data_IF_035987578550
#
_entry.id   IF_035987578550
#
_cell.length_a   1.000
_cell.length_b   1.000
_cell.length_c   1.000
_cell.angle_alpha   90.00
_cell.angle_beta   90.00
_cell.angle_gamma   90.00
#
_symmetry.space_group_name_H-M   'P 1'
#
loop_
_entity.id
_entity.type
_entity.pdbx_description
1 polymer ?
#
# COMPACT_ATOMS: atom_id res chain seq x y z
N UNK A 1 30.83 -2.66 -8.23
CA UNK A 1 29.21 -3.04 -7.37
C UNK A 1 28.72 -3.87 -7.71
N UNK A 2 28.60 -5.06 -7.56
CA UNK A 2 27.65 -6.54 -7.66
C UNK A 2 26.18 -5.37 -7.48
N UNK A 3 25.76 -5.61 -8.62
CA UNK A 3 23.85 -5.09 -8.71
C UNK A 3 23.76 -6.04 -7.38
N UNK A 4 22.32 -5.28 -6.73
CA UNK A 4 21.34 -6.16 -5.86
C UNK A 4 20.88 -7.35 -6.47
N UNK A 5 20.68 -8.16 -6.04
CA UNK A 5 20.06 -10.09 -6.05
C UNK A 5 18.75 -9.61 -6.63
N UNK A 6 18.54 -8.99 -7.28
CA UNK A 6 16.81 -8.76 -7.42
C UNK A 6 16.02 -10.02 -7.91
N UNK A 7 16.41 -11.62 -7.76
CA UNK A 7 16.09 -12.08 -8.18
C UNK A 7 15.49 -12.82 -6.90
N UNK A 8 15.80 -12.70 -5.57
CA UNK A 8 15.30 -13.09 -4.38
C UNK A 8 13.86 -12.05 -4.14
N UNK A 9 12.93 -12.67 -4.72
CA UNK A 9 11.40 -12.12 -4.44
C UNK A 9 10.82 -12.97 -2.95
N UNK A 10 10.22 -13.06 -2.72
CA UNK A 10 9.33 -13.31 -1.56
C UNK A 10 8.64 -15.18 -1.95
N UNK A 11 8.38 -16.08 -1.64
CA UNK A 11 8.01 -17.30 -1.61
C UNK A 11 6.05 -17.09 -1.98
N UNK A 12 5.79 -16.07 -1.76
CA UNK A 12 4.45 -15.70 -2.31
C UNK A 12 4.80 -13.94 -2.44
N UNK A 13 4.03 -13.90 -3.64
CA UNK A 13 3.43 -12.56 -3.99
C UNK A 13 2.51 -11.96 -4.27
N UNK A 14 1.20 -11.21 -4.03
CA UNK A 14 0.15 -10.80 -4.76
C UNK A 14 -0.31 -9.19 -4.40
N UNK A 15 -1.74 -9.01 -4.80
CA UNK A 15 -2.02 -8.07 -5.42
C UNK A 15 -3.56 -8.00 -5.62
N UNK A 16 -4.68 -7.24 -5.50
CA UNK A 16 -5.52 -7.32 -5.08
C UNK A 16 -6.25 -6.91 -6.85
N UNK A 17 -7.55 -7.59 -7.21
CA UNK A 17 -8.24 -6.67 -7.85
C UNK A 17 -8.85 -5.26 -8.10
N UNK A 18 -9.09 -4.61 -7.14
CA UNK A 18 -9.03 -2.92 -7.07
C UNK A 18 -8.41 -2.42 -5.39
N UNK A 19 -8.22 -1.66 -5.75
CA UNK A 19 -7.77 -0.69 -4.63
C UNK A 19 -8.60 -0.28 -3.07
N UNK A 20 -9.77 -0.52 -3.76
CA UNK A 20 -10.59 0.18 -2.40
C UNK A 20 -12.37 -0.95 -2.73
N UNK A 21 -12.93 -1.36 -1.78
CA UNK A 21 -13.62 -2.32 -1.41
C UNK A 21 -15.10 -1.04 -0.23
N UNK A 22 -16.50 -1.72 -0.85
CA UNK A 22 -17.03 -1.66 0.31
C UNK A 22 -17.67 -2.79 0.77
N UNK A 23 -17.98 -2.34 2.47
CA UNK A 23 -18.78 -3.78 2.89
C UNK A 23 -19.74 -4.63 1.95
N UNK A 24 -19.58 -5.73 1.98
CA UNK A 24 -20.20 -7.06 1.15
C UNK A 24 -19.34 -7.14 -0.47
N UNK A 25 -18.34 -6.28 -0.36
CA UNK A 25 -17.73 -6.42 -1.98
C UNK A 25 -17.27 -7.96 -1.49
N UNK A 26 -16.72 -8.06 -3.25
CA UNK A 26 -15.39 -9.52 -3.17
C UNK A 26 -14.50 -8.82 -3.07
N UNK A 27 -13.29 -8.89 -2.46
CA UNK A 27 -12.02 -8.88 -2.64
C UNK A 27 -11.72 -9.95 -3.19
N UNK A 28 -11.06 -9.86 -4.52
CA UNK A 28 -9.78 -11.03 -5.32
C UNK A 28 -8.71 -10.60 -5.09
N UNK A 29 -8.05 -11.61 -4.96
CA UNK A 29 -6.41 -11.91 -4.86
C UNK A 29 -5.63 -12.70 -5.93
N UNK A 30 -4.85 -12.06 -6.40
CA UNK A 30 -4.17 -12.42 -7.69
C UNK A 30 -2.53 -12.72 -6.77
N UNK A 31 -2.09 -14.11 -6.73
CA UNK A 31 -1.13 -14.37 -6.58
C UNK A 31 0.22 -15.29 -7.81
N UNK A 32 1.18 -14.92 -7.06
CA UNK A 32 2.46 -16.03 -8.02
C UNK A 32 2.71 -16.49 -6.45
N UNK A 33 3.19 -18.02 -6.36
CA UNK A 33 3.41 -18.56 -5.64
C UNK A 33 4.53 -19.74 -5.97
N UNK A 34 5.81 -19.81 -5.41
CA UNK A 34 6.73 -21.33 -5.35
C UNK A 34 6.20 -22.14 -4.18
N UNK A 35 5.90 -21.58 -3.52
CA UNK A 35 5.03 -22.41 -2.31
C UNK A 35 4.35 -23.13 -2.52
N UNK A 36 3.88 -24.41 -2.51
CA UNK A 36 2.72 -25.28 -2.93
C UNK A 36 1.66 -24.82 -1.99
N UNK A 37 1.40 -24.31 -0.60
CA UNK A 37 0.25 -23.98 -0.10
C UNK A 37 0.55 -22.90 0.74
N UNK A 38 -0.26 -21.80 1.56
CA UNK A 38 0.23 -20.62 1.58
C UNK A 38 -1.38 -19.97 2.91
N UNK A 39 -1.25 -19.60 3.49
CA UNK A 39 -2.18 -18.41 4.21
C UNK A 39 -2.16 -16.90 4.25
N UNK A 40 -3.43 -16.40 3.76
CA UNK A 40 -3.35 -15.35 3.80
C UNK A 40 -4.15 -14.25 4.85
N UNK A 41 -3.55 -13.58 5.84
CA UNK A 41 -4.06 -13.48 7.00
C UNK A 41 -4.45 -11.69 6.83
N UNK A 42 -5.53 -10.92 6.48
CA UNK A 42 -6.14 -9.45 6.33
C UNK A 42 -6.14 -9.20 7.85
N UNK A 43 -5.53 -7.68 8.27
CA UNK A 43 -5.48 -7.03 9.26
C UNK A 43 -5.67 -5.65 8.89
N UNK A 44 -6.43 -5.18 9.15
CA UNK A 44 -6.84 -3.67 9.78
C UNK A 44 -5.74 -3.36 10.26
N UNK A 45 -4.97 -1.97 9.76
CA UNK A 45 -3.92 -1.41 9.85
C UNK A 45 -4.72 0.04 10.45
N UNK A 46 -4.58 0.30 12.08
CA UNK A 46 -5.62 1.70 11.89
C UNK A 46 -4.22 2.08 13.83
N UNK A 47 -4.41 2.97 14.73
CA UNK A 47 -3.83 2.68 15.95
C UNK A 47 -3.30 1.64 16.15
N UNK A 48 -3.92 0.43 16.05
CA UNK A 48 -3.77 -1.16 16.09
C UNK A 48 -3.78 -1.74 14.85
N UNK A 49 -3.39 -2.99 14.69
CA UNK A 49 -3.30 -4.28 14.20
C UNK A 49 -4.39 -5.12 14.26
N UNK A 50 -5.68 -5.09 13.62
CA UNK A 50 -6.46 -5.98 14.06
C UNK A 50 -7.07 -6.97 13.11
N UNK A 51 -6.39 -8.16 12.84
CA UNK A 51 -6.95 -9.33 12.33
C UNK A 51 -8.39 -9.66 12.34
N UNK A 52 -9.26 -9.13 11.34
CA UNK A 52 -10.51 -9.38 10.42
C UNK A 52 -10.69 -10.70 10.16
N UNK A 53 -9.63 -11.39 9.51
CA UNK A 53 -10.00 -12.11 8.52
C UNK A 53 -8.84 -13.35 8.24
N UNK A 54 -8.81 -14.27 8.01
CA UNK A 54 -7.82 -15.61 7.43
C UNK A 54 -8.43 -16.30 6.59
N UNK A 55 -7.75 -16.58 5.15
CA UNK A 55 -7.83 -17.84 4.39
C UNK A 55 -6.77 -18.78 4.43
N UNK A 56 -6.96 -20.05 5.05
CA UNK A 56 -5.99 -20.77 5.20
C UNK A 56 -5.96 -21.84 4.20
N UNK A 57 -4.31 -22.30 3.94
CA UNK A 57 -4.42 -23.62 3.03
C UNK A 57 -4.91 -23.08 1.20
N UNK A 58 -4.61 -21.93 1.06
CA UNK A 58 -4.69 -21.72 -0.46
C UNK A 58 -3.52 -22.61 -0.91
N UNK A 59 -3.81 -23.14 -2.42
CA UNK A 59 -3.21 -23.88 -3.04
C UNK A 59 -2.29 -22.61 -4.27
N UNK A 60 -0.69 -22.74 -3.36
CA UNK A 60 -0.11 -21.48 -4.79
C UNK A 60 -0.09 -22.56 -6.20
N UNK A 61 -0.13 -21.19 -6.94
CA UNK A 61 0.65 -21.85 -8.00
C UNK A 61 1.98 -20.86 -8.81
N UNK A 62 3.08 -20.73 -9.62
CA UNK A 62 3.43 -20.20 -9.69
C UNK A 62 3.12 -19.21 -11.23
N UNK A 63 2.65 -18.16 -11.24
CA UNK A 63 2.39 -17.09 -12.50
C UNK A 63 3.19 -16.55 -12.94
N UNK A 64 3.48 -16.60 -14.39
CA UNK A 64 4.38 -15.53 -14.80
C UNK A 64 4.34 -14.78 -14.74
N UNK A 65 5.43 -13.42 -14.35
CA UNK A 65 5.79 -11.92 -14.70
C UNK A 65 5.79 -11.97 -15.99
N UNK A 66 5.59 -11.77 -16.94
CA UNK A 66 5.43 -10.35 -18.16
C UNK A 66 6.74 -10.05 -18.59
N UNK A 67 7.19 -9.88 -19.80
CA UNK A 67 8.17 -8.47 -20.02
C UNK A 67 7.53 -7.47 -19.84
N UNK A 68 8.31 -6.16 -19.03
CA UNK A 68 7.31 -4.98 -18.76
C UNK A 68 5.89 -4.97 -17.89
N UNK A 69 6.19 -5.87 -17.17
CA UNK A 69 5.22 -6.34 -15.76
C UNK A 69 4.85 -4.93 -14.77
N UNK A 70 5.86 -3.79 -14.98
CA UNK A 70 5.91 -2.13 -14.33
C UNK A 70 4.79 -1.56 -15.07
N UNK A 71 4.46 -1.91 -16.63
CA UNK A 71 3.65 -1.12 -17.59
C UNK A 71 2.29 -1.57 -17.89
N UNK A 72 2.00 -3.02 -18.32
CA UNK A 72 1.28 -3.56 -18.74
C UNK A 72 0.72 -4.48 -17.68
N UNK A 73 0.89 -4.61 -16.33
CA UNK A 73 0.94 -5.45 -15.36
C UNK A 73 1.02 -6.69 -15.65
N UNK A 74 0.46 -7.83 -14.28
CA UNK A 74 1.05 -8.97 -14.57
C UNK A 74 0.11 -9.83 -15.31
N UNK A 75 -1.13 -9.58 -15.02
CA UNK A 75 -2.56 -10.28 -15.99
C UNK A 75 -2.94 -11.43 -15.17
N UNK A 76 -2.18 -11.84 -13.88
CA UNK A 76 -2.74 -12.90 -13.26
C UNK A 76 -3.90 -13.34 -12.60
N UNK A 77 -4.49 -14.51 -12.79
CA UNK A 77 -5.70 -15.50 -12.52
C UNK A 77 -5.59 -14.56 -11.37
N UNK A 78 -6.78 -14.97 -10.97
CA UNK A 78 -7.88 -14.77 -9.41
C UNK A 78 -7.32 -15.99 -8.70
N UNK A 79 -6.40 -16.06 -7.64
CA UNK A 79 -6.03 -16.91 -7.06
C UNK A 79 -7.15 -17.46 -5.42
N UNK A 80 -7.89 -16.81 -4.89
CA UNK A 80 -8.53 -16.75 -3.85
C UNK A 80 -9.32 -15.68 -3.73
N UNK A 81 -10.78 -15.32 -2.92
CA UNK A 81 -11.27 -14.24 -2.86
C UNK A 81 -11.81 -14.08 -1.29
N UNK A 82 -12.32 -13.21 -0.77
CA UNK A 82 -13.41 -13.52 0.29
C UNK A 82 -14.09 -12.20 0.25
N UNK A 83 -14.90 -11.76 1.05
CA UNK A 83 -16.01 -10.74 1.42
C UNK A 83 -15.67 -9.91 2.54
N UNK A 84 -15.42 -9.02 2.13
CA UNK A 84 -15.24 -7.63 2.79
C UNK A 84 -16.41 -7.26 4.34
N UNK A 85 -16.24 -7.52 5.67
CA UNK A 85 -17.05 -7.59 6.76
C UNK A 85 -17.82 -6.38 6.75
N UNK A 86 -19.27 -6.62 7.27
CA UNK A 86 -20.29 -5.74 6.91
C UNK A 86 -20.11 -4.88 8.13
N UNK A 87 -19.06 -5.41 9.18
CA UNK A 87 -18.67 -4.48 10.25
C UNK A 87 -17.45 -4.33 10.45
N UNK A 88 -16.58 -4.03 8.93
CA UNK A 88 -15.46 -3.59 8.33
C UNK A 88 -15.11 -2.14 8.75
N UNK A 89 -14.72 -1.38 9.82
CA UNK A 89 -14.65 0.14 9.59
C UNK A 89 -14.17 0.73 8.26
N UNK A 90 -14.03 1.74 7.94
CA UNK A 90 -13.11 2.31 7.16
C UNK A 90 -11.67 2.15 7.30
N UNK A 91 -10.99 2.51 6.57
CA UNK A 91 -9.57 2.36 6.65
C UNK A 91 -8.71 1.33 5.66
N UNK A 92 -7.20 1.63 5.84
CA UNK A 92 -6.28 0.54 5.26
C UNK A 92 -5.91 -0.88 5.99
N UNK A 93 -5.89 -1.91 4.80
CA UNK A 93 -6.18 -3.16 5.15
C UNK A 93 -5.19 -4.05 4.52
N UNK A 94 -4.35 -4.35 5.58
CA UNK A 94 -2.90 -5.58 4.75
C UNK A 94 -3.58 -6.90 4.86
N UNK A 95 -3.20 -7.44 3.53
CA UNK A 95 -2.86 -8.71 3.70
C UNK A 95 -1.78 -9.41 3.54
N UNK A 96 -1.35 -10.01 4.65
CA UNK A 96 -0.08 -10.81 4.02
C UNK A 96 -0.25 -12.36 4.22
N UNK A 97 0.66 -12.74 2.98
CA UNK A 97 0.59 -13.83 2.46
C UNK A 97 1.95 -14.37 2.64
N UNK A 98 1.70 -15.39 2.91
CA UNK A 98 2.61 -16.69 4.21
C UNK A 98 2.75 -18.27 3.60
N UNK A 99 3.82 -18.07 2.67
CA UNK A 99 4.23 -19.50 2.77
C UNK A 99 4.26 -20.55 3.90
N UNK A 100 3.52 -21.71 4.05
CA UNK A 100 3.73 -23.05 4.85
C UNK A 100 4.81 -23.21 4.39
N UNK A 101 5.51 -23.76 5.97
CA UNK A 101 6.81 -24.14 5.92
C UNK A 101 8.17 -23.65 6.36
N UNK A 102 7.99 -21.94 5.98
CA UNK A 102 8.72 -21.27 5.87
C UNK A 102 8.45 -20.70 7.24
N UNK A 103 10.29 -20.45 7.98
CA UNK A 103 10.09 -19.62 9.35
C UNK A 103 8.90 -18.05 9.82
N UNK A 104 8.59 -18.19 10.65
CA UNK A 104 7.97 -16.46 10.59
C UNK A 104 9.01 -15.43 10.79
N UNK A 105 9.77 -15.37 11.19
CA UNK A 105 10.74 -14.30 10.90
C UNK A 105 11.69 -14.14 9.56
N UNK A 106 11.39 -14.83 8.16
CA UNK A 106 12.27 -15.11 7.51
C UNK A 106 10.73 -14.14 6.41
N UNK A 107 11.49 -13.31 5.84
CA UNK A 107 10.65 -12.17 5.21
C UNK A 107 10.37 -12.75 3.74
N UNK A 108 11.48 -13.72 3.31
CA UNK A 108 11.16 -14.80 2.07
C UNK A 108 9.79 -15.45 2.15
N UNK A 109 9.33 -16.18 3.46
CA UNK A 109 8.32 -16.38 3.32
C UNK A 109 7.25 -15.75 3.73
N UNK A 110 7.00 -14.58 3.33
CA UNK A 110 5.90 -13.31 3.39
C UNK A 110 5.69 -12.17 2.38
N UNK A 111 4.88 -12.14 1.86
CA UNK A 111 4.57 -10.93 0.27
C UNK A 111 3.25 -10.38 1.34
N UNK A 112 3.19 -8.97 0.59
CA UNK A 112 2.03 -8.16 1.60
C UNK A 112 1.01 -7.73 0.09
N UNK A 113 -0.27 -7.75 0.25
CA UNK A 113 -0.47 -6.64 -0.60
C UNK A 113 -1.53 -5.71 0.49
N UNK A 114 -2.38 -4.95 -0.52
CA UNK A 114 -3.42 -4.33 0.51
C UNK A 114 -4.77 -4.03 -0.35
N UNK A 115 -5.47 -3.17 0.29
CA UNK A 115 -6.64 -2.70 -0.05
C UNK A 115 -7.00 -1.81 0.94
N UNK A 116 -8.03 -0.71 0.78
CA UNK A 116 -8.65 -0.04 1.47
C UNK A 116 -10.64 -0.23 1.56
N UNK A 117 -10.89 -0.27 2.70
CA UNK A 117 -12.57 -0.15 3.12
C UNK A 117 -13.04 1.66 2.71
N UNK A 118 -13.88 1.67 2.48
CA UNK A 118 -14.40 2.87 1.79
C UNK A 118 -15.53 3.02 3.55
N UNK A 119 -15.71 4.15 3.24
CA UNK A 119 -16.63 4.57 4.67
C UNK A 119 -18.10 4.03 4.37
N UNK A 120 -18.66 3.34 4.74
CA UNK A 120 -20.48 3.59 4.10
C UNK A 120 -21.52 4.66 4.06
N UNK A 121 -20.95 5.93 4.49
CA UNK A 121 -21.78 6.66 4.24
C UNK A 121 -20.87 8.14 4.37
N UNK A 122 -20.52 9.09 3.61
CA UNK A 122 -20.11 10.09 4.55
C UNK A 122 -20.55 11.18 5.63
N UNK A 123 -19.49 10.88 6.13
CA UNK A 123 -20.16 11.53 7.53
C UNK A 123 -18.74 13.00 8.01
N UNK A 124 -19.74 14.16 8.03
CA UNK A 124 -18.89 15.40 7.61
C UNK A 124 -17.84 15.95 8.55
N UNK A 125 -18.46 14.93 9.96
CA UNK A 125 -17.55 15.27 11.12
C UNK A 125 -15.78 14.02 10.90
N UNK A 126 -16.08 13.13 9.96
CA UNK A 126 -15.10 12.28 9.95
C UNK A 126 -14.25 13.10 8.58
N UNK A 127 -13.08 13.28 8.59
CA UNK A 127 -11.47 13.78 7.86
C UNK A 127 -12.12 12.06 6.62
N UNK A 128 -11.78 12.93 5.41
CA UNK A 128 -11.07 11.52 4.26
C UNK A 128 -9.24 12.15 4.25
N UNK A 129 -9.15 10.62 4.56
CA UNK A 129 -7.88 10.75 4.09
C UNK A 129 -7.60 9.99 3.18
N UNK A 130 -6.87 10.52 1.71
CA UNK A 130 -6.82 10.18 0.50
C UNK A 130 -5.42 9.73 0.25
N UNK A 131 -4.78 8.04 -0.01
CA UNK A 131 -3.55 7.68 -0.10
C UNK A 131 -3.09 7.85 -1.24
N UNK A 132 -1.69 8.08 -1.07
CA UNK A 132 -1.41 8.37 -1.94
C UNK A 132 -0.86 7.65 -3.26
N UNK A 133 -1.93 6.32 -4.07
CA UNK A 133 -1.28 5.13 -4.55
C UNK A 133 -1.03 5.20 -6.15
N UNK A 134 -1.02 6.87 -6.45
CA UNK A 134 -0.51 6.82 -7.61
C UNK A 134 0.64 6.93 -7.44
N UNK A 135 1.64 7.80 -6.23
CA UNK A 135 2.94 7.72 -6.11
C UNK A 135 3.55 6.25 -5.26
N UNK A 136 2.80 5.62 -4.99
CA UNK A 136 3.44 4.15 -4.56
C UNK A 136 3.52 3.61 -6.10
N UNK A 137 2.85 3.40 -6.99
CA UNK A 137 2.94 2.89 -7.83
C UNK A 137 4.21 3.90 -9.14
N UNK A 138 4.16 5.24 -8.78
CA UNK A 138 5.26 5.44 -9.54
C UNK A 138 6.67 5.45 -9.07
N UNK A 139 6.78 5.28 -7.78
CA UNK A 139 7.97 4.67 -7.09
C UNK A 139 8.37 3.21 -7.33
N UNK A 140 6.90 2.94 -7.21
CA UNK A 140 7.23 1.08 -7.31
C UNK A 140 8.15 0.72 -8.37
N UNK A 141 9.32 -0.12 -8.50
CA UNK A 141 10.02 -0.63 -9.37
C UNK A 141 10.30 -2.06 -9.59
N UNK A 142 8.90 -2.96 -8.93
CA UNK A 142 8.38 -4.13 -9.35
C UNK A 142 8.09 -4.71 -10.17
N UNK A 143 8.88 -5.62 -11.03
CA UNK A 143 8.38 -6.00 -12.48
C UNK A 143 9.48 -5.65 -13.13
N UNK A 144 10.95 -4.42 -12.95
CA UNK A 144 11.76 -3.58 -13.13
C UNK A 144 12.18 -2.36 -13.64
N UNK A 145 10.67 -1.67 -13.65
CA UNK A 145 11.33 -0.56 -13.62
C UNK A 145 9.96 0.94 -13.00
N UNK A 146 10.34 1.60 -12.57
CA UNK A 146 9.45 2.45 -12.03
C UNK A 146 9.74 3.88 -12.88
N UNK A 147 8.47 4.99 -12.18
CA UNK A 147 8.52 6.27 -13.19
C UNK A 147 10.16 6.84 -13.59
N UNK A 148 11.24 6.54 -12.06
CA UNK A 148 12.08 7.23 -12.08
C UNK A 148 13.38 6.61 -12.77
N UNK A 149 12.90 4.99 -13.41
CA UNK A 149 14.33 4.39 -13.81
C UNK A 149 13.64 3.93 -15.18
N UNK A 150 13.00 5.22 -15.41
CA UNK A 150 12.64 4.86 -17.36
C UNK A 150 11.61 4.14 -17.66
N UNK A 151 10.53 4.52 -16.77
CA UNK A 151 9.10 4.08 -16.97
C UNK A 151 8.63 4.99 -17.27
N UNK A 152 7.50 5.52 -18.53
CA UNK A 152 6.31 6.48 -19.14
C UNK A 152 5.15 6.13 -18.90
N UNK A 153 4.88 4.51 -18.24
CA UNK A 153 3.65 4.53 -17.60
C UNK A 153 3.42 3.43 -16.84
N UNK A 154 3.27 3.02 -15.68
CA UNK A 154 3.22 2.03 -14.41
C UNK A 154 1.48 1.85 -14.08
N UNK A 155 1.65 0.06 -14.09
CA UNK A 155 0.36 -0.40 -13.93
C UNK A 155 -0.19 -0.78 -12.11
N UNK A 156 -0.83 -0.58 -11.86
CA UNK A 156 -1.73 -1.10 -10.38
C UNK A 156 -2.13 -2.71 -10.67
N UNK A 157 -2.16 -3.09 -11.32
CA UNK A 157 -2.09 -4.59 -11.98
C UNK A 157 -0.61 -6.00 -11.36
N UNK A 158 -0.22 -5.30 -10.32
CA UNK A 158 1.09 -5.83 -10.12
C UNK A 158 1.57 -5.72 -8.43
N UNK A 159 2.12 -6.06 -7.91
CA UNK A 159 3.03 -6.31 -6.68
C UNK A 159 3.61 -4.96 -6.08
N UNK A 160 3.15 -4.44 -5.53
CA UNK A 160 4.44 -3.43 -4.57
C UNK A 160 5.47 -4.28 -3.90
N UNK A 161 6.04 -3.53 -4.45
CA UNK A 161 7.70 -3.88 -3.45
C UNK A 161 7.90 -3.69 -2.24
N UNK A 162 8.66 -4.66 -1.40
CA UNK A 162 8.84 -4.54 -0.29
C UNK A 162 9.21 -3.91 0.71
N UNK A 163 8.57 -3.60 2.01
CA UNK A 163 8.60 -2.33 2.90
C UNK A 163 7.78 -0.82 2.29
N UNK A 164 7.02 -1.38 1.35
CA UNK A 164 6.17 0.02 1.45
C UNK A 164 4.83 0.20 1.92
N UNK A 165 4.61 -1.39 1.77
CA UNK A 165 3.25 -1.87 2.70
C UNK A 165 3.50 -1.97 4.58
N UNK A 166 4.56 -2.27 4.73
CA UNK A 166 5.23 -3.08 5.66
C UNK A 166 6.72 -3.30 5.96
N UNK A 167 7.04 -3.08 7.04
CA UNK A 167 8.58 -3.52 7.62
C UNK A 167 9.01 -3.97 8.60
N UNK A 168 9.78 -5.09 8.70
CA UNK A 168 9.41 -5.71 10.35
C UNK A 168 10.49 -4.43 11.06
N UNK A 169 10.05 -4.88 12.33
CA UNK A 169 10.27 -3.70 13.53
C UNK A 169 11.74 -3.39 13.37
N UNK A 170 12.52 -2.34 12.70
CA UNK A 170 13.98 -2.35 13.23
C UNK A 170 14.19 -1.75 14.36
N UNK A 171 15.60 -1.15 14.95
CA UNK A 171 16.11 -0.95 16.24
C UNK A 171 15.88 0.66 15.32
N UNK A 172 16.03 0.90 14.61
CA UNK A 172 15.77 2.33 13.82
C UNK A 172 14.44 2.82 13.75
N UNK A 173 13.22 1.95 13.84
CA UNK A 173 11.58 2.22 13.28
C UNK A 173 11.45 3.62 14.34
N UNK A 174 11.81 3.50 15.59
CA UNK A 174 11.77 4.79 16.59
C UNK A 174 12.23 6.15 16.26
N UNK A 175 13.77 6.17 15.50
CA UNK A 175 14.33 7.33 15.58
C UNK A 175 14.44 7.53 14.11
N UNK A 176 14.14 7.06 12.87
CA UNK A 176 14.14 7.27 11.66
C UNK A 176 12.51 7.43 11.83
N UNK A 177 11.41 7.42 12.31
CA UNK A 177 10.03 7.64 12.05
C UNK A 177 10.03 9.03 11.86
N UNK A 178 10.93 10.17 11.64
CA UNK A 178 10.01 11.36 11.12
C UNK A 178 11.44 12.38 10.75
N UNK A 179 12.64 11.52 10.54
CA UNK A 179 13.73 11.92 10.12
C UNK A 179 14.34 12.55 8.87
N UNK A 180 13.68 11.32 7.69
CA UNK A 180 13.50 11.01 6.76
C UNK A 180 13.35 12.88 6.18
N UNK A 181 12.75 12.82 6.45
CA UNK A 181 12.27 14.13 6.02
C UNK A 181 12.19 15.35 6.23
N UNK A 182 13.36 15.44 7.22
CA UNK A 182 14.83 16.29 7.03
C UNK A 182 15.86 16.48 6.41
N UNK A 183 15.61 17.19 5.08
CA UNK A 183 16.88 16.96 4.35
C UNK A 183 17.66 17.88 4.41
N UNK A 184 17.71 18.32 6.07
CA UNK A 184 18.56 19.64 6.05
C UNK A 184 19.96 19.41 6.11
N UNK A 185 20.50 18.26 5.25
CA UNK A 185 21.93 18.14 5.30
C UNK A 185 22.41 17.19 5.78
N UNK A 186 22.07 16.46 6.61
CA UNK A 186 22.99 15.63 7.68
C UNK A 186 23.14 14.22 6.82
N UNK A 187 24.46 14.37 6.25
CA UNK A 187 24.89 13.37 5.42
C UNK A 187 24.91 11.48 5.81
N UNK A 188 25.19 11.63 7.39
CA UNK A 188 25.22 10.54 7.55
C UNK A 188 24.03 9.90 7.62
N UNK A 189 22.87 10.27 8.22
CA UNK A 189 21.62 9.71 8.59
C UNK A 189 20.64 9.65 6.91
N UNK A 190 21.64 9.53 6.30
CA UNK A 190 21.18 9.38 4.49
C UNK A 190 22.22 7.76 4.32
N UNK A 191 23.50 8.10 4.82
CA UNK A 191 23.86 7.05 4.60
C UNK A 191 23.64 5.54 5.59
N UNK A 192 23.02 6.11 6.53
CA UNK A 192 22.78 5.24 7.62
C UNK A 192 21.35 4.49 7.51
N UNK A 193 20.13 4.98 6.25
CA UNK A 193 19.73 4.56 5.67
C UNK A 193 19.54 4.00 4.39
N UNK A 194 20.66 3.88 3.83
CA UNK A 194 21.23 3.63 2.56
C UNK A 194 21.80 1.82 2.69
N UNK A 195 22.67 1.99 3.93
CA UNK A 195 23.03 0.90 4.29
C UNK A 195 21.63 -0.41 5.10
N UNK A 196 20.89 0.55 6.10
CA UNK A 196 20.06 -0.31 6.59
C UNK A 196 18.81 -1.23 5.29
N UNK A 197 18.95 -0.52 4.22
CA UNK A 197 17.97 -0.69 3.02
C UNK A 197 19.25 -1.83 1.82
N UNK A 198 20.52 -1.57 2.32
CA UNK A 198 20.76 -2.56 1.62
C UNK A 198 21.52 -4.09 2.34
N UNK A 199 21.44 -3.72 3.79
CA UNK A 199 21.56 -4.76 4.86
C UNK A 199 20.08 -5.56 5.11
N UNK A 200 18.92 -5.11 4.56
CA UNK A 200 17.96 -5.94 5.03
C UNK A 200 17.12 -6.06 3.22
N UNK A 201 17.99 -5.93 2.53
CA UNK A 201 17.26 -6.17 1.15
C UNK A 201 16.08 -5.46 0.84
N UNK A 202 16.07 -4.25 0.89
CA UNK A 202 14.75 -3.47 0.74
C UNK A 202 15.17 -2.47 -0.49
N UNK A 203 14.03 -2.23 -1.37
CA UNK A 203 14.61 -1.58 -3.07
C UNK A 203 14.95 -0.32 -2.20
N UNK A 204 16.03 0.58 -3.29
CA UNK A 204 16.02 1.84 -3.12
C UNK A 204 14.86 2.77 -3.01
N UNK A 205 13.66 3.02 -3.23
CA UNK A 205 12.52 3.77 -3.27
C UNK A 205 11.48 3.27 -2.38
N UNK A 206 12.02 2.11 -1.21
CA UNK A 206 10.76 1.85 -0.65
C UNK A 206 10.81 3.12 0.79
N UNK A 207 11.87 4.45 0.62
CA UNK A 207 11.95 5.18 1.69
C UNK A 207 11.03 6.22 1.24
N UNK A 208 10.72 6.43 -0.12
CA UNK A 208 10.15 8.05 -0.99
C UNK A 208 8.88 7.94 -0.56
N UNK A 209 7.89 6.79 -1.10
CA UNK A 209 6.17 6.40 -1.14
C UNK A 209 6.23 4.97 0.04
N UNK A 210 4.57 5.22 -0.41
CA UNK A 210 4.60 4.34 0.77
C UNK A 210 3.59 4.22 1.43
N UNK A 211 2.58 3.49 2.30
CA UNK A 211 1.53 3.39 3.03
C UNK A 211 3.01 3.50 4.64
N UNK A 212 3.61 2.92 4.81
CA UNK A 212 4.69 2.10 6.27
C UNK A 212 5.36 4.01 6.15
N UNK A 213 5.49 4.79 5.41
CA UNK A 213 6.08 5.77 5.60
C UNK A 213 5.29 6.79 6.19
N UNK A 214 4.43 6.98 5.49
CA UNK A 214 3.75 8.70 6.02
C UNK A 214 2.13 8.04 6.47
N UNK A 215 1.30 8.02 5.77
CA UNK A 215 0.20 7.82 5.66
C UNK A 215 -0.32 6.92 7.47
N UNK A 216 0.39 5.67 7.52
CA UNK A 216 0.26 5.25 8.65
C UNK A 216 0.64 5.44 10.25
N UNK A 217 1.55 7.01 10.10
CA UNK A 217 1.67 7.64 11.37
C UNK A 217 1.29 8.05 11.24
N UNK A 218 0.53 8.86 10.66
CA UNK A 218 -0.83 10.10 10.69
C UNK A 218 -1.80 9.28 11.41
N UNK A 219 -2.34 8.32 10.48
CA UNK A 219 -3.23 7.38 10.60
C UNK A 219 -3.39 6.77 12.37
N UNK A 220 -2.33 6.25 12.62
CA UNK A 220 -1.74 5.87 14.19
C UNK A 220 -2.24 6.53 14.99
N UNK A 221 -1.37 8.36 14.60
CA UNK A 221 -2.04 9.33 15.77
C UNK A 221 -2.96 9.58 15.56
N UNK A 222 -3.83 9.74 14.47
CA UNK A 222 -5.27 10.61 14.63
C UNK A 222 -6.18 9.38 15.57
N UNK A 223 -5.83 8.35 15.24
CA UNK A 223 -6.97 7.50 15.71
C UNK A 223 -6.84 6.98 17.03
N UNK A 224 -5.33 7.20 17.89
CA UNK A 224 -5.22 7.00 19.24
C UNK A 224 -5.13 8.02 20.33
N UNK A 225 -5.58 9.41 18.86
CA UNK A 225 -6.00 10.70 19.42
C UNK A 225 -7.33 10.79 19.94
N UNK A 226 -8.40 9.68 19.04
CA UNK A 226 -9.79 9.46 19.05
C UNK A 226 -10.19 9.97 17.73
N UNK A 227 -9.79 10.68 17.38
CA UNK A 227 -10.33 11.05 15.82
C UNK A 227 -10.77 9.50 14.93
N UNK A 228 -11.89 9.45 14.28
CA UNK A 228 -12.46 8.79 13.29
C UNK A 228 -11.89 9.54 12.37
N UNK A 229 -10.83 8.52 11.28
CA UNK A 229 -10.46 9.12 9.53
C UNK A 229 -11.68 8.17 9.33
N UNK A 230 -11.88 8.49 7.86
CA UNK A 230 -12.21 7.75 6.77
C UNK A 230 -11.20 7.61 5.78
N UNK A 231 -11.03 6.42 4.79
CA UNK A 231 -9.75 6.17 4.08
C UNK A 231 -10.40 6.21 2.42
N UNK A 232 -10.04 6.57 1.45
CA UNK A 232 -9.71 6.58 0.29
C UNK A 232 -8.87 6.21 -0.58
N UNK A 233 -8.93 6.03 -2.07
CA UNK A 233 -7.17 6.15 -2.60
C UNK A 233 -7.19 7.31 -3.57
N UNK A 234 -6.08 7.33 -4.66
CA UNK A 234 -6.02 8.00 -5.48
C UNK A 234 -7.27 7.70 -7.08
N UNK A 235 -7.65 5.96 -6.68
CA UNK A 235 -8.49 5.63 -7.90
C UNK A 235 -9.90 6.21 -7.43
N UNK A 236 -10.39 6.12 -6.40
CA UNK A 236 -11.53 6.37 -5.98
C UNK A 236 -11.97 8.13 -6.18
N UNK A 237 -10.65 9.00 -5.75
CA UNK A 237 -11.09 10.05 -6.61
C UNK A 237 -10.59 10.53 -8.02
N UNK A 238 -10.24 9.18 -8.86
CA UNK A 238 -10.38 9.67 -10.23
C UNK A 238 -11.52 9.36 -10.82
N UNK A 239 -11.70 8.15 -10.16
CA UNK A 239 -13.58 7.51 -10.67
C UNK A 239 -14.88 8.66 -10.64
N UNK A 240 -14.22 9.65 -10.11
CA UNK A 240 -15.49 10.72 -9.46
C UNK A 240 -15.72 11.10 -8.32
N UNK A 241 -16.15 12.37 -8.03
CA UNK A 241 -16.32 13.22 -6.98
C UNK A 241 -17.06 12.81 -5.58
N UNK A 242 -17.77 11.08 -6.38
CA UNK A 242 -18.64 10.85 -5.04
C UNK A 242 -18.58 10.69 -3.66
N UNK A 243 -16.55 10.37 -3.82
CA UNK A 243 -15.80 9.79 -2.71
C UNK A 243 -15.84 11.07 -1.69
N UNK A 244 -16.48 12.32 -1.89
CA UNK A 244 -16.25 13.76 -1.39
C UNK A 244 -17.52 14.02 -0.84
N UNK A 245 -18.06 13.99 -1.89
CA UNK A 245 -19.81 14.18 -0.71
C UNK A 245 -20.10 14.13 0.31
N UNK A 246 -20.45 15.01 1.13
CA UNK A 246 -20.86 15.12 2.09
C UNK A 246 -19.40 15.88 2.78
N UNK A 247 -18.21 15.58 2.59
CA UNK A 247 -17.08 15.51 3.75
C UNK A 247 -17.20 17.14 3.78
N UNK A 248 -16.46 17.14 4.74
CA UNK A 248 -15.92 18.75 5.38
C UNK A 248 -14.21 18.97 4.89
N UNK A 249 -13.88 17.90 5.07
CA UNK A 249 -12.18 18.03 5.62
C UNK A 249 -11.52 16.67 4.31
N UNK A 250 -11.03 17.14 3.47
CA UNK A 250 -9.86 16.20 2.76
C UNK A 250 -8.53 15.85 2.91
N UNK A 251 -8.04 15.32 3.39
CA UNK A 251 -6.22 15.58 4.21
C UNK A 251 -5.77 14.44 3.18
N UNK A 252 -4.53 14.67 2.39
CA UNK A 252 -3.43 14.12 1.64
C UNK A 252 -1.86 14.58 2.60
N UNK A 253 -1.24 13.11 2.57
CA UNK A 253 -0.17 13.44 3.78
C UNK A 253 0.69 12.16 3.44
N UNK A 254 1.71 13.10 3.32
CA UNK A 254 3.06 12.75 2.96
C UNK A 254 3.36 13.17 1.62
N UNK A 255 3.77 12.25 0.73
CA UNK A 255 4.07 12.48 -0.60
C UNK A 255 3.04 11.92 -1.52
N UNK A 256 2.45 13.01 -1.84
CA UNK A 256 1.33 12.87 -2.88
C UNK A 256 1.98 13.53 -4.38
N UNK A 257 2.35 12.78 -5.35
CA UNK A 257 3.13 13.98 -6.43
C UNK A 257 2.20 13.73 -7.55
N UNK A 258 1.82 12.54 -7.70
CA UNK A 258 0.99 12.18 -9.46
C UNK A 258 -0.44 12.19 -9.85
N UNK A 259 -0.98 13.30 -10.08
CA UNK A 259 -2.42 13.37 -10.03
C UNK A 259 -2.59 13.14 -11.21
N UNK A 260 -4.27 13.10 -11.67
CA UNK A 260 -5.08 12.74 -13.00
C UNK A 260 -5.51 14.43 -12.99
N UNK A 261 -5.57 15.40 -13.72
CA UNK A 261 -6.46 16.23 -14.30
C UNK A 261 -7.83 16.00 -13.47
N UNK A 262 -8.55 15.03 -13.85
CA UNK A 262 -10.31 14.61 -13.13
C UNK A 262 -9.77 14.45 -11.59
N UNK A 263 -8.83 14.46 -10.86
CA UNK A 263 -8.68 13.97 -9.46
C UNK A 263 -8.60 15.49 -8.94
N UNK A 264 -7.65 16.94 -9.88
CA UNK A 264 -7.95 17.88 -9.68
C UNK A 264 -8.81 19.01 -9.81
N UNK A 265 -9.82 18.40 -10.57
CA UNK A 265 -10.69 19.04 -11.10
C UNK A 265 -12.20 18.68 -10.31
N UNK A 266 -12.17 17.62 -9.44
CA UNK A 266 -12.95 17.68 -8.72
C UNK A 266 -12.18 17.99 -7.04
N UNK A 267 -11.32 18.38 -6.84
CA UNK A 267 -11.10 18.48 -5.42
C UNK A 267 -10.77 20.33 -5.85
N UNK A 268 -10.97 20.60 -6.91
CA UNK A 268 -10.81 22.21 -7.23
C UNK A 268 -12.30 22.68 -7.02
N UNK A 269 -13.28 21.73 -7.53
CA UNK A 269 -14.47 21.98 -7.16
C UNK A 269 -15.11 21.71 -5.54
N UNK A 270 -14.31 20.63 -4.92
CA UNK A 270 -15.25 20.46 -3.68
C UNK A 270 -14.56 21.72 -2.72
N UNK A 271 -13.28 22.41 -3.35
CA UNK A 271 -12.96 24.02 -2.46
C UNK A 271 -13.47 24.63 -2.71
N UNK A 272 -13.87 24.88 -4.03
CA UNK A 272 -15.11 26.24 -4.39
C UNK A 272 -16.24 25.86 -3.69
N UNK A 273 -16.94 24.80 -3.20
CA UNK A 273 -18.49 24.07 -2.63
C UNK A 273 -17.95 24.62 -0.92
N UNK A 274 -16.81 25.43 -0.59
CA UNK A 274 -16.17 25.93 0.55
C UNK A 274 -15.70 24.16 1.56
N UNK A 275 -15.31 23.22 0.79
CA UNK A 275 -14.39 21.81 1.69
C UNK A 275 -13.07 22.31 2.26
N UNK A 276 -12.41 21.48 2.29
CA UNK A 276 -11.19 21.86 2.66
C UNK A 276 -10.15 20.78 2.36
N UNK A 277 -9.19 21.72 1.99
CA UNK A 277 -8.30 20.02 1.50
C UNK A 277 -6.57 20.73 1.87
#
# INVERSE_FOLDING_TARGET
MTQPDFTRVPAVEGYTGAQSYRAGDVVTVRCASRAPLFDARITRVGAERIEVHTVEGVRGHDQPVPDRAWEAGCGWEDTFAFTVGNDWPSGFYEIELRARGEAEADWRGAGHAFFTVLGRRPDPERPLLLLSTNTYQAYNQWGGRCMYTGATEVSFDRPLERGYLRRPAAPFDTEYDGRLADTTGNDRDHDRLVEYQRHHSYPLWTSSSGWHNWERRFVRWAEAAGFGIDVATNDDLHDGPDVLAGRRLVLSVGHDEYWSWDMRDHIDRFVDDGGRW
#
